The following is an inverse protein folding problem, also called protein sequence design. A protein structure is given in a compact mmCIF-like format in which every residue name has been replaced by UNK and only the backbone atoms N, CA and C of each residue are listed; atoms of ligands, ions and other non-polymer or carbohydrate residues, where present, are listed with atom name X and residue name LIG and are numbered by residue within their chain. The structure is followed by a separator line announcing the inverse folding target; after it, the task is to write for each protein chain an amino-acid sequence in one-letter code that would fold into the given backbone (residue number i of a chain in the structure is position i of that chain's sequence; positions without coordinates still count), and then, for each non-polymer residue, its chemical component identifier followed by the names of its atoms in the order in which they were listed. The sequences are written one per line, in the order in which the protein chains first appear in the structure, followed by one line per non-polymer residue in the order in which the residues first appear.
data_IF_940826161508
#
_entry.id   IF_940826161508
#
_cell.length_a   1.000
_cell.length_b   1.000
_cell.length_c   1.000
_cell.angle_alpha   90.00
_cell.angle_beta   90.00
_cell.angle_gamma   90.00
#
_symmetry.space_group_name_H-M   'P 1'
#
loop_
_entity.id
_entity.type
_entity.pdbx_description
1 polymer ?
#
# COMPACT_ATOMS: atom_id res chain seq x y z
N UNK A 1 16.42 15.79 7.75
CA UNK A 1 15.47 16.06 6.44
C UNK A 1 13.50 16.83 6.67
N UNK A 2 13.56 17.86 6.49
CA UNK A 2 12.42 18.33 7.20
C UNK A 2 11.38 17.68 5.81
N UNK A 3 10.33 16.77 6.95
CA UNK A 3 9.13 16.18 6.38
C UNK A 3 8.14 17.63 5.76
N UNK A 4 8.08 17.86 4.61
CA UNK A 4 6.80 18.89 4.10
C UNK A 4 5.65 18.17 4.55
N UNK A 5 5.02 19.18 5.71
CA UNK A 5 3.78 18.52 5.71
C UNK A 5 2.64 18.97 4.56
N UNK A 6 2.12 17.81 3.92
CA UNK A 6 1.33 18.48 3.14
C UNK A 6 0.00 19.07 3.34
N UNK A 7 -0.43 20.00 3.48
CA UNK A 7 -1.25 21.33 3.81
C UNK A 7 -2.00 20.83 3.22
N UNK A 8 -3.07 19.68 3.14
CA UNK A 8 -4.27 18.87 2.46
C UNK A 8 -5.33 20.35 2.55
N UNK A 9 -5.80 20.75 1.41
CA UNK A 9 -7.08 20.91 1.62
C UNK A 9 -8.01 20.69 2.89
N UNK A 10 -8.75 21.61 3.93
CA UNK A 10 -9.29 21.05 5.12
C UNK A 10 -11.07 20.66 3.75
N UNK A 11 -11.38 19.25 3.84
CA UNK A 11 -12.60 19.19 3.01
C UNK A 11 -13.60 19.52 3.95
N UNK A 12 -14.50 19.97 4.14
CA UNK A 12 -15.83 19.78 5.04
C UNK A 12 -16.59 19.71 4.52
N UNK A 13 -17.16 18.13 5.58
CA UNK A 13 -17.98 16.96 4.70
C UNK A 13 -19.72 17.38 4.84
N UNK A 14 -19.74 18.56 6.17
CA UNK A 14 -20.79 19.22 6.05
C UNK A 14 -21.70 19.45 5.18
N UNK A 15 -20.50 20.54 4.26
CA UNK A 15 -21.36 21.66 3.43
C UNK A 15 -21.73 20.91 1.84
N UNK A 16 -21.13 19.49 1.94
CA UNK A 16 -21.19 18.60 0.91
C UNK A 16 -22.57 18.01 0.68
N UNK A 17 -22.50 17.62 -0.67
CA UNK A 17 -24.08 16.50 -0.84
C UNK A 17 -23.84 15.60 -0.42
N UNK A 18 -24.93 14.93 -0.38
CA UNK A 18 -24.98 13.52 0.63
C UNK A 18 -24.11 12.62 -0.16
N UNK A 19 -23.86 12.76 -1.87
CA UNK A 19 -23.79 11.52 -2.50
C UNK A 19 -22.43 12.03 -3.19
N UNK A 20 -21.64 13.14 -2.98
CA UNK A 20 -20.38 13.60 -2.91
C UNK A 20 -19.55 13.05 -1.49
N UNK A 21 -20.16 13.17 -0.68
CA UNK A 21 -19.32 12.90 0.93
C UNK A 21 -19.89 11.47 0.51
N UNK A 22 -20.91 10.56 0.53
CA UNK A 22 -20.77 9.22 0.52
C UNK A 22 -19.26 8.62 -0.68
N UNK A 23 -19.50 9.31 -1.61
CA UNK A 23 -18.01 8.67 -2.85
C UNK A 23 -16.84 9.16 -2.10
N UNK A 24 -16.49 10.12 -1.58
CA UNK A 24 -15.26 10.48 -0.88
C UNK A 24 -14.77 9.96 0.12
N UNK A 25 -15.77 9.42 1.33
CA UNK A 25 -15.82 8.30 2.39
C UNK A 25 -15.75 7.13 1.37
N UNK A 26 -16.26 6.66 0.76
CA UNK A 26 -15.96 4.79 0.31
C UNK A 26 -14.76 4.97 -0.29
N UNK A 27 -13.73 6.28 -0.93
CA UNK A 27 -12.62 6.27 -1.60
C UNK A 27 -11.70 6.01 -0.71
N UNK A 28 -12.12 7.19 0.43
CA UNK A 28 -11.02 6.85 1.44
C UNK A 28 -10.46 6.01 2.57
N UNK A 29 -11.74 5.37 2.42
CA UNK A 29 -12.01 3.73 3.10
C UNK A 29 -11.20 2.80 2.27
N UNK A 30 -11.10 2.32 1.03
CA UNK A 30 -10.44 1.53 0.08
C UNK A 30 -9.21 2.10 -0.18
N UNK A 31 -8.80 3.26 0.06
CA UNK A 31 -7.39 3.45 -0.02
C UNK A 31 -6.76 3.38 1.43
N UNK A 32 -7.16 3.34 2.75
CA UNK A 32 -7.32 3.47 3.93
C UNK A 32 -6.79 1.95 4.13
N UNK A 33 -7.72 0.80 3.27
CA UNK A 33 -7.86 -0.66 3.30
C UNK A 33 -6.20 -1.02 2.33
N UNK A 34 -6.12 -0.36 1.46
CA UNK A 34 -4.88 -1.10 0.57
C UNK A 34 -3.69 -0.77 1.15
N UNK A 35 -3.66 0.15 1.74
CA UNK A 35 -2.12 0.63 2.29
C UNK A 35 -2.15 -0.13 4.10
N UNK A 36 -2.94 -0.80 4.70
CA UNK A 36 -3.10 -1.62 5.66
C UNK A 36 -2.70 -2.72 5.21
N UNK A 37 -2.89 -3.35 4.07
CA UNK A 37 -3.05 -4.78 3.29
C UNK A 37 -1.27 -4.08 3.09
N UNK A 38 -0.97 -2.84 2.19
CA UNK A 38 0.39 -3.10 2.04
C UNK A 38 1.39 -3.37 3.12
N UNK A 39 1.19 -2.54 4.15
CA UNK A 39 2.00 -2.53 5.31
C UNK A 39 1.82 -3.94 6.07
N UNK A 40 0.48 -4.46 5.85
CA UNK A 40 0.82 -5.80 6.66
C UNK A 40 1.52 -7.01 5.75
N UNK A 41 1.76 -6.75 4.57
CA UNK A 41 2.47 -7.09 3.64
C UNK A 41 3.79 -7.41 3.98
N UNK A 42 4.36 -5.85 3.94
CA UNK A 42 5.31 -5.26 4.66
C UNK A 42 6.40 -6.21 5.77
N UNK A 43 4.83 -5.93 6.97
CA UNK A 43 5.58 -6.60 8.10
C UNK A 43 5.86 -8.01 7.87
N UNK A 44 4.76 -8.92 7.11
CA UNK A 44 5.11 -10.18 6.88
C UNK A 44 6.09 -10.40 6.01
N UNK A 45 6.85 -9.74 5.21
CA UNK A 45 7.88 -10.01 4.80
C UNK A 45 9.10 -10.00 5.20
N UNK A 46 9.17 -8.82 6.19
CA UNK A 46 10.58 -8.42 6.91
C UNK A 46 10.42 -9.58 7.99
N UNK A 47 9.80 -9.85 8.07
CA UNK A 47 9.54 -11.44 9.51
C UNK A 47 9.82 -12.49 9.03
N UNK A 48 9.46 -12.87 7.61
CA UNK A 48 9.51 -14.44 7.09
C UNK A 48 11.05 -14.43 6.47
N UNK A 49 11.53 -15.53 7.14
CA UNK A 49 12.59 -15.94 7.03
C UNK A 49 12.72 -16.63 5.37
N UNK A 50 11.57 -16.79 4.47
CA UNK A 50 11.17 -17.23 3.40
C UNK A 50 9.92 -16.49 2.89
N UNK A 51 9.59 -16.43 1.82
CA UNK A 51 8.74 -15.84 1.20
C UNK A 51 8.55 -16.71 -0.64
N UNK A 52 7.19 -17.58 -0.06
CA UNK A 52 6.70 -18.46 -1.43
C UNK A 52 5.84 -18.00 -2.21
N UNK A 53 6.14 -17.26 -3.60
CA UNK A 53 4.62 -17.24 -4.20
C UNK A 53 4.93 -18.26 -5.27
N UNK A 54 3.91 -18.88 -5.44
CA UNK A 54 3.36 -20.29 -6.55
C UNK A 54 4.57 -20.94 -6.28
N UNK A 55 5.30 -21.45 -5.06
CA UNK A 55 6.39 -22.51 -5.00
C UNK A 55 7.40 -22.07 -5.34
N UNK A 56 7.35 -21.21 -5.98
CA UNK A 56 8.77 -20.78 -6.39
C UNK A 56 9.48 -19.35 -4.62
N UNK A 57 10.38 -19.69 -4.62
CA UNK A 57 11.33 -18.73 -3.51
C UNK A 57 10.98 -17.06 -3.94
N UNK A 58 10.46 -16.39 -3.28
CA UNK A 58 10.81 -14.53 -4.02
C UNK A 58 11.61 -14.05 -2.76
N UNK A 59 11.40 -14.33 -1.95
CA UNK A 59 12.45 -14.08 -0.59
C UNK A 59 12.72 -15.04 0.13
N UNK A 60 14.27 -14.49 0.77
CA UNK A 60 14.48 -15.23 1.90
C UNK A 60 15.59 -14.40 2.31
N UNK A 61 15.82 -14.40 4.06
CA UNK A 61 16.17 -13.53 4.58
C UNK A 61 17.71 -13.78 4.56
N UNK A 62 18.64 -14.63 4.55
CA UNK A 62 19.83 -14.78 4.56
C UNK A 62 20.45 -14.63 2.78
N UNK A 63 19.77 -13.92 2.36
CA UNK A 63 19.98 -14.10 0.23
C UNK A 63 19.03 -12.52 0.22
N UNK A 64 20.20 -11.52 -0.40
CA UNK A 64 19.70 -10.39 -0.94
C UNK A 64 18.69 -10.54 -2.25
N UNK A 65 17.15 -9.58 -1.81
CA UNK A 65 16.23 -9.98 -2.43
C UNK A 65 16.32 -9.44 -4.17
N UNK A 66 16.36 -10.88 -4.65
CA UNK A 66 16.44 -10.72 -5.73
C UNK A 66 14.86 -10.61 -6.72
N UNK A 67 15.22 -9.57 -6.92
CA UNK A 67 13.76 -9.29 -7.40
C UNK A 67 13.26 -9.31 -8.30
N UNK A 68 12.06 -9.32 -8.19
CA UNK A 68 11.06 -9.59 -9.50
C UNK A 68 11.25 -8.81 -10.29
N UNK A 69 12.44 -8.90 -11.64
CA UNK A 69 12.50 -7.96 -12.35
C UNK A 69 11.55 -7.66 -13.33
N UNK A 70 10.28 -6.62 -13.69
CA UNK A 70 10.09 -6.44 -15.00
C UNK A 70 11.28 -6.17 -16.18
N UNK A 71 11.28 -7.64 -16.49
CA UNK A 71 12.54 -7.47 -17.46
C UNK A 71 11.63 -8.84 -18.47
N UNK A 72 10.30 -8.03 -18.84
CA UNK A 72 9.54 -9.06 -19.83
C UNK A 72 8.82 -8.52 -20.70
N UNK A 73 9.34 -7.63 -21.30
CA UNK A 73 8.63 -7.15 -22.45
C UNK A 73 7.41 -8.02 -23.71
N UNK A 74 6.83 -7.52 -23.99
CA UNK A 74 5.34 -8.31 -24.65
C UNK A 74 4.60 -9.90 -24.49
#
# INVERSE_FOLDING_TARGET
MKIKRKNGKKIDLLEMSEAERFKLLREAREKLRKRIIEEKLMHFLMNSERLYINGKIVYKSDEPLKGLSIDDVW
#
